data_IF_498206411917
#
_entry.id   IF_498206411917
#
_cell.length_a   1.000
_cell.length_b   1.000
_cell.length_c   1.000
_cell.angle_alpha   90.00
_cell.angle_beta   90.00
_cell.angle_gamma   90.00
#
_symmetry.space_group_name_H-M   'P 1'
#
loop_
_entity.id
_entity.type
_entity.pdbx_description
1 polymer ?
#
# COMPACT_ATOMS: atom_id res chain seq x y z
N UNK A 1 -4.62 11.12 -22.80
CA UNK A 1 -4.52 11.78 -21.96
C UNK A 1 -5.82 11.79 -21.24
N UNK A 2 -6.42 11.23 -20.30
CA UNK A 2 -8.18 11.51 -20.00
C UNK A 2 -7.38 13.16 -18.88
N UNK A 3 -8.37 13.87 -18.77
CA UNK A 3 -8.49 15.07 -17.59
C UNK A 3 -8.26 14.38 -16.69
N UNK A 4 -7.61 13.71 -15.11
CA UNK A 4 -7.42 13.89 -13.79
C UNK A 4 -8.12 14.66 -13.17
N UNK A 5 -9.25 14.48 -12.96
CA UNK A 5 -10.46 15.18 -12.16
C UNK A 5 -9.59 15.49 -10.61
N UNK A 6 -9.60 16.50 -9.97
CA UNK A 6 -9.30 17.04 -8.75
C UNK A 6 -9.82 16.37 -7.53
N UNK A 7 -9.77 15.12 -6.93
CA UNK A 7 -10.22 14.39 -5.72
C UNK A 7 -10.15 15.76 -4.55
N UNK A 8 -11.83 16.76 -4.67
CA UNK A 8 -11.52 17.17 -3.64
C UNK A 8 -12.25 17.28 -2.17
N UNK A 9 -11.92 17.14 -1.13
CA UNK A 9 -12.01 16.82 0.18
C UNK A 9 -12.72 18.32 0.78
N UNK A 10 -14.58 17.90 0.72
CA UNK A 10 -15.01 19.09 0.89
C UNK A 10 -15.16 18.94 2.85
N UNK A 11 -14.12 20.46 2.95
CA UNK A 11 -14.15 21.01 4.17
C UNK A 11 -15.48 21.13 4.52
N UNK A 12 -16.39 20.83 5.50
CA UNK A 12 -17.75 21.17 5.89
C UNK A 12 -17.34 22.05 6.81
N UNK A 13 -16.71 23.25 6.41
CA UNK A 13 -17.07 25.07 6.71
C UNK A 13 -18.21 25.33 6.08
N UNK A 14 -18.64 25.98 6.37
CA UNK A 14 -19.70 26.42 5.98
C UNK A 14 -19.78 27.70 5.16
N UNK A 15 -20.06 27.71 3.81
CA UNK A 15 -19.75 28.67 2.59
C UNK A 15 -19.88 29.74 3.45
N UNK A 16 -19.18 30.88 3.39
CA UNK A 16 -19.27 32.30 4.04
C UNK A 16 -19.55 32.92 2.67
N UNK A 17 -20.90 33.79 3.15
CA UNK A 17 -22.05 34.50 2.23
C UNK A 17 -20.88 35.51 2.43
N UNK A 18 -20.56 36.25 0.74
CA UNK A 18 -19.89 37.66 1.05
C UNK A 18 -20.77 38.21 -0.28
N UNK A 19 -20.31 39.39 0.31
CA UNK A 19 -21.25 40.57 -0.96
C UNK A 19 -20.49 41.41 -1.46
N UNK A 20 -20.14 41.68 -2.88
CA UNK A 20 -19.29 42.41 -3.77
C UNK A 20 -19.71 43.78 -3.38
N UNK A 21 -19.11 44.92 -2.60
CA UNK A 21 -19.15 46.04 -2.36
C UNK A 21 -19.40 47.02 -3.40
N UNK A 22 -19.06 46.73 -4.36
CA UNK A 22 -19.03 47.28 -6.24
C UNK A 22 -20.22 47.35 -6.49
N UNK A 23 -20.87 45.92 -6.46
CA UNK A 23 -21.88 45.56 -7.55
C UNK A 23 -22.85 44.90 -6.65
N UNK A 24 -23.36 45.09 -5.39
CA UNK A 24 -23.95 44.38 -4.58
C UNK A 24 -24.19 42.16 -4.59
N UNK A 25 -23.53 42.26 -5.56
CA UNK A 25 -23.69 40.88 -5.86
C UNK A 25 -22.96 39.46 -4.73
N UNK A 26 -23.91 38.50 -4.46
CA UNK A 26 -23.98 37.84 -3.06
C UNK A 26 -23.67 36.79 -3.52
N UNK A 27 -22.02 36.32 -3.09
CA UNK A 27 -21.66 34.90 -3.52
C UNK A 27 -21.23 34.33 -2.42
N UNK A 28 -20.94 33.15 -2.29
CA UNK A 28 -20.14 32.23 -1.99
C UNK A 28 -18.92 31.33 -1.78
N UNK A 29 -17.67 31.78 -1.22
CA UNK A 29 -16.45 31.50 -1.17
C UNK A 29 -16.01 30.25 -0.85
N UNK A 30 -16.02 28.82 -1.11
CA UNK A 30 -15.53 27.74 -0.81
C UNK A 30 -13.99 27.60 -0.89
N UNK A 31 -13.27 28.01 0.24
CA UNK A 31 -11.71 27.66 -0.09
C UNK A 31 -11.83 26.30 0.36
N UNK A 32 -10.99 25.76 -0.57
CA UNK A 32 -10.51 23.83 -0.11
C UNK A 32 -9.39 23.91 -0.43
N UNK A 33 -8.73 23.09 0.59
CA UNK A 33 -7.45 22.86 0.97
C UNK A 33 -6.47 22.14 -0.39
N UNK A 34 -6.03 22.82 -1.24
CA UNK A 34 -5.68 22.19 -2.28
C UNK A 34 -4.60 21.11 -1.74
N UNK A 35 -5.08 19.77 -2.15
CA UNK A 35 -4.24 18.29 -1.46
C UNK A 35 -3.44 18.28 -3.01
N UNK A 36 -2.36 18.24 -3.03
CA UNK A 36 -0.75 17.59 -3.75
C UNK A 36 -1.95 16.35 -4.44
N UNK A 37 -1.99 16.88 -5.81
CA UNK A 37 -2.36 15.30 -6.50
C UNK A 37 -1.27 14.20 -6.98
N UNK A 38 -0.68 14.64 -6.08
CA UNK A 38 0.69 13.49 -6.17
C UNK A 38 0.60 12.52 -4.84
N UNK A 39 0.72 11.10 -4.88
CA UNK A 39 0.58 10.53 -3.67
C UNK A 39 1.67 10.55 -2.61
N UNK A 40 1.59 11.63 -1.39
CA UNK A 40 2.54 11.56 -0.97
C UNK A 40 3.14 10.72 0.08
N UNK A 41 2.43 9.33 -0.12
CA UNK A 41 3.33 7.95 0.20
C UNK A 41 4.41 7.88 -0.58
N UNK A 42 4.66 8.24 -1.38
CA UNK A 42 6.13 7.82 -1.92
C UNK A 42 7.26 8.14 -1.41
N UNK A 43 7.35 9.40 -1.51
CA UNK A 43 8.19 10.33 -0.36
C UNK A 43 8.67 10.25 0.65
N UNK A 44 7.59 9.59 1.68
CA UNK A 44 6.90 9.33 3.20
C UNK A 44 8.86 8.61 3.41
N UNK A 45 9.19 9.12 4.59
CA UNK A 45 10.46 8.33 4.98
C UNK A 45 9.69 8.36 6.29
N UNK A 46 10.28 7.13 7.00
CA UNK A 46 9.66 6.14 8.54
C UNK A 46 10.64 6.72 9.50
N UNK A 47 12.08 7.17 9.54
CA UNK A 47 13.24 7.80 10.28
C UNK A 47 12.54 8.95 9.99
N UNK A 48 13.46 9.66 11.21
CA UNK A 48 13.57 11.62 11.06
C UNK A 48 15.17 11.54 10.32
N UNK A 49 15.05 12.07 9.47
CA UNK A 49 16.03 13.06 8.93
C UNK A 49 17.12 13.94 10.06
N UNK A 50 17.67 12.89 10.50
CA UNK A 50 18.87 13.43 11.40
C UNK A 50 19.61 14.62 10.96
N UNK A 51 19.62 16.00 11.78
CA UNK A 51 20.34 16.71 11.32
C UNK A 51 21.51 16.45 11.53
N UNK A 52 22.29 17.16 10.38
CA UNK A 52 23.66 17.15 10.24
C UNK A 52 23.84 17.50 11.87
N UNK A 53 24.08 18.55 12.29
CA UNK A 53 24.88 18.75 13.77
C UNK A 53 24.60 17.98 15.16
N UNK A 54 23.69 17.03 14.86
CA UNK A 54 23.36 16.48 16.08
C UNK A 54 24.40 14.50 16.02
N UNK A 55 24.97 14.22 15.09
CA UNK A 55 26.14 13.46 14.49
C UNK A 55 27.30 14.04 14.57
N UNK A 56 27.67 14.50 15.35
CA UNK A 56 29.34 15.26 15.85
C UNK A 56 29.77 13.51 15.95
N UNK A 57 31.04 13.43 15.69
CA UNK A 57 32.17 12.22 16.06
C UNK A 57 32.20 12.35 16.89
N UNK A 58 31.72 10.94 17.48
CA UNK A 58 32.20 10.61 18.90
C UNK A 58 33.59 11.10 19.11
N UNK A 59 34.03 10.77 18.78
CA UNK A 59 35.75 11.01 18.61
C UNK A 59 36.90 12.22 18.80
N UNK A 60 37.32 12.30 19.19
CA UNK A 60 38.45 13.92 19.27
C UNK A 60 38.60 13.56 17.68
N UNK A 61 38.38 14.88 16.84
CA UNK A 61 39.15 15.23 15.25
C UNK A 61 37.61 15.22 14.66
N UNK A 62 38.07 15.56 12.95
CA UNK A 62 37.29 15.66 12.28
C UNK A 62 36.91 14.25 11.68
N UNK A 63 35.38 14.49 10.90
CA UNK A 63 35.06 12.83 10.03
C UNK A 63 35.92 12.36 9.23
N UNK A 64 35.73 11.42 8.58
CA UNK A 64 36.19 11.20 7.66
C UNK A 64 35.72 11.58 6.42
N UNK A 65 36.74 11.70 4.79
CA UNK A 65 35.77 12.56 3.97
C UNK A 65 34.68 11.50 3.46
N UNK A 66 34.87 9.97 3.30
CA UNK A 66 34.27 9.34 3.30
C UNK A 66 32.43 8.95 4.12
N UNK A 67 32.80 9.38 5.82
CA UNK A 67 31.66 9.32 6.84
C UNK A 67 30.83 10.61 6.37
N UNK A 68 31.89 11.71 5.84
CA UNK A 68 30.70 12.92 5.46
C UNK A 68 30.36 13.24 4.13
N UNK A 69 30.55 12.08 3.17
CA UNK A 69 30.11 12.17 1.96
C UNK A 69 28.94 11.03 2.19
N UNK A 70 29.13 9.55 2.41
CA UNK A 70 28.05 9.04 3.16
C UNK A 70 26.93 9.63 3.68
N UNK A 71 26.86 10.50 4.98
CA UNK A 71 25.83 11.21 4.87
C UNK A 71 25.49 12.62 4.05
N UNK A 72 25.75 12.77 3.66
CA UNK A 72 25.61 13.95 2.50
C UNK A 72 24.88 12.97 1.53
N UNK A 73 25.22 11.91 0.80
CA UNK A 73 24.42 10.98 0.09
C UNK A 73 23.16 10.53 0.75
N UNK A 74 23.18 10.05 1.60
CA UNK A 74 22.01 9.68 2.34
C UNK A 74 21.04 11.00 3.09
N UNK A 75 21.15 11.85 3.13
CA UNK A 75 20.01 13.26 3.30
C UNK A 75 19.77 13.63 1.95
N UNK A 76 20.70 13.62 1.25
CA UNK A 76 19.94 13.63 -0.36
C UNK A 76 19.46 12.99 -1.10
N UNK A 77 19.46 12.16 -0.35
CA UNK A 77 19.31 10.29 -1.44
C UNK A 77 17.87 10.82 -2.31
N UNK A 78 16.96 11.58 -1.72
CA UNK A 78 15.26 11.66 -2.91
C UNK A 78 15.84 12.72 -4.10
N UNK A 79 17.55 12.86 -4.03
CA UNK A 79 17.62 13.69 -5.27
C UNK A 79 19.02 13.33 -5.90
N UNK A 80 19.28 11.69 -5.54
CA UNK A 80 20.21 10.91 -6.24
C UNK A 80 19.54 10.33 -7.34
N UNK A 81 19.67 10.07 -8.83
CA UNK A 81 19.06 9.27 -9.75
C UNK A 81 19.84 7.79 -9.70
N UNK A 82 19.33 6.94 -10.32
CA UNK A 82 19.63 5.95 -10.94
C UNK A 82 21.32 6.14 -11.41
N UNK A 83 21.62 6.89 -12.60
CA UNK A 83 23.00 7.08 -13.07
C UNK A 83 23.62 7.37 -12.14
N UNK A 84 23.15 8.12 -11.06
CA UNK A 84 24.21 8.75 -10.20
C UNK A 84 24.52 7.81 -9.09
N UNK A 85 23.65 6.78 -9.23
CA UNK A 85 23.70 5.46 -8.05
C UNK A 85 24.27 4.54 -8.82
N UNK A 86 24.23 4.00 -9.62
CA UNK A 86 25.22 3.16 -10.47
C UNK A 86 26.57 3.10 -10.47
N UNK A 87 26.71 4.81 -10.43
CA UNK A 87 27.97 4.90 -10.60
C UNK A 87 29.02 4.80 -9.27
N UNK A 88 28.24 4.51 -8.52
CA UNK A 88 28.95 3.81 -7.08
C UNK A 88 29.58 2.49 -6.54
N UNK A 89 30.97 2.56 -5.95
CA UNK A 89 31.25 1.11 -6.09
C UNK A 89 30.41 0.22 -4.80
N UNK A 90 30.13 -0.92 -5.32
CA UNK A 90 29.37 -1.58 -4.48
C UNK A 90 29.80 -1.55 -3.18
N UNK A 91 30.61 -1.95 -2.45
CA UNK A 91 30.74 -1.87 -0.99
C UNK A 91 30.65 -0.44 -0.56
N UNK A 92 30.43 1.04 -1.12
CA UNK A 92 30.19 2.20 -0.71
C UNK A 92 28.70 1.89 -0.74
N UNK A 93 28.03 1.62 -1.92
CA UNK A 93 26.62 1.53 -2.11
C UNK A 93 26.09 0.56 -0.28
N UNK A 94 26.97 -0.77 -0.21
CA UNK A 94 26.77 -1.15 0.96
C UNK A 94 26.32 -0.32 2.13
N UNK A 95 27.50 -0.14 2.25
CA UNK A 95 28.13 1.20 3.32
C UNK A 95 26.64 2.23 3.73
N UNK A 96 26.44 2.71 2.80
CA UNK A 96 25.33 3.96 1.86
C UNK A 96 23.62 3.00 2.09
N UNK A 97 23.33 2.01 1.87
CA UNK A 97 22.27 1.16 2.50
C UNK A 97 22.12 1.03 4.02
N UNK A 98 23.40 0.13 4.43
CA UNK A 98 23.30 0.35 5.86
C UNK A 98 23.26 1.79 6.58
N UNK A 99 23.71 2.57 6.03
CA UNK A 99 23.18 4.29 6.49
C UNK A 99 21.99 4.10 6.73
N UNK A 100 21.14 4.54 5.32
CA UNK A 100 19.93 4.43 5.33
C UNK A 100 18.69 3.61 6.16
N UNK A 101 19.02 2.40 5.92
CA UNK A 101 18.44 1.36 7.37
C UNK A 101 18.43 1.82 8.29
N UNK A 102 19.49 1.60 8.83
CA UNK A 102 19.66 2.54 10.41
C UNK A 102 19.09 3.93 10.84
N UNK A 103 18.72 4.68 9.67
CA UNK A 103 17.98 5.86 10.36
C UNK A 103 16.76 5.49 9.55
N UNK A 104 16.26 4.84 9.24
CA UNK A 104 14.94 4.33 8.71
C UNK A 104 14.29 5.24 7.68
N UNK A 105 15.47 6.28 7.09
CA UNK A 105 14.94 7.08 5.67
C UNK A 105 14.93 6.90 4.73
N UNK A 106 14.42 5.15 4.05
CA UNK A 106 14.18 4.98 2.70
C UNK A 106 13.11 5.61 2.93
N UNK A 107 12.80 6.48 1.69
CA UNK A 107 11.24 6.11 1.21
C UNK A 107 11.32 5.37 0.13
N UNK A 108 10.01 5.02 -0.32
CA UNK A 108 9.62 4.16 -1.56
C UNK A 108 10.10 3.89 -3.07
N UNK A 109 10.67 5.51 -3.65
CA UNK A 109 11.34 6.05 -4.74
C UNK A 109 12.34 5.85 -4.45
N UNK A 110 13.52 6.03 -3.28
CA UNK A 110 14.36 5.75 -3.09
C UNK A 110 15.32 4.55 -3.08
N UNK A 111 14.23 3.51 -2.44
CA UNK A 111 14.43 2.12 -2.39
C UNK A 111 14.62 1.61 -3.27
N UNK A 112 13.30 1.46 -4.44
CA UNK A 112 13.20 1.17 -5.64
C UNK A 112 14.50 2.05 -6.42
N UNK A 113 14.59 2.95 -6.41
CA UNK A 113 16.32 3.53 -7.33
C UNK A 113 17.69 2.98 -6.99
N UNK A 114 17.20 2.68 -5.37
CA UNK A 114 18.79 1.96 -5.12
C UNK A 114 18.89 0.57 -5.41
N UNK A 115 17.68 -0.42 -5.15
CA UNK A 115 17.33 -1.82 -5.69
C UNK A 115 17.80 -2.04 -7.09
N UNK A 116 17.30 -1.13 -7.69
CA UNK A 116 17.37 -1.24 -9.28
C UNK A 116 18.90 -0.90 -9.70
N UNK A 117 19.95 -0.05 -8.68
CA UNK A 117 21.29 0.14 -9.34
C UNK A 117 21.97 -0.62 -8.73
N UNK A 118 21.81 -1.32 -7.41
CA UNK A 118 22.75 -2.15 -6.48
C UNK A 118 21.97 -3.08 -5.78
N UNK A 119 21.23 -4.55 -6.50
CA UNK A 119 20.29 -5.03 -6.05
C UNK A 119 21.80 -6.04 -4.70
N UNK A 120 22.68 -6.47 -4.98
CA UNK A 120 23.73 -7.23 -3.99
C UNK A 120 23.92 -6.24 -2.82
N UNK A 121 23.68 -4.90 -2.66
CA UNK A 121 23.99 -4.11 -1.38
C UNK A 121 22.61 -3.71 -0.19
N UNK A 122 21.72 -4.91 -0.74
CA UNK A 122 20.62 -4.38 0.20
C UNK A 122 20.15 -6.09 0.98
N UNK A 123 20.98 -5.67 2.39
CA UNK A 123 20.46 -7.31 2.61
C UNK A 123 19.55 -7.61 2.49
N UNK A 124 18.18 -6.95 2.79
CA UNK A 124 16.63 -7.37 3.08
C UNK A 124 16.28 -6.30 1.83
N UNK A 125 15.11 -7.32 0.93
CA UNK A 125 14.28 -7.07 -0.32
C UNK A 125 13.28 -6.34 0.10
N UNK A 126 13.08 -6.70 1.04
CA UNK A 126 11.69 -6.24 1.94
C UNK A 126 11.45 -5.13 1.84
N UNK A 127 10.56 -4.32 1.59
CA UNK A 127 9.92 -2.92 1.70
C UNK A 127 8.95 -3.00 1.99
N UNK A 128 8.64 -2.16 3.56
CA UNK A 128 7.27 -2.12 3.98
C UNK A 128 6.50 -0.64 3.95
N UNK A 129 5.42 -0.90 3.69
CA UNK A 129 5.28 0.54 3.49
C UNK A 129 3.35 1.07 4.29
N UNK A 130 3.37 2.21 5.18
CA UNK A 130 1.98 2.13 5.60
C UNK A 130 1.50 3.17 5.43
N UNK A 131 0.53 2.95 4.17
CA UNK A 131 -0.31 4.30 4.55
C UNK A 131 -1.72 4.39 5.01
N UNK A 132 -1.69 5.61 6.49
CA UNK A 132 -2.49 5.73 6.86
C UNK A 132 -3.81 6.43 6.27
N UNK A 133 -5.04 5.91 6.87
CA UNK A 133 -6.35 6.49 5.94
C UNK A 133 -6.99 6.35 7.29
N UNK A 134 -8.33 7.64 7.09
CA UNK A 134 -9.05 7.43 8.28
C UNK A 134 -10.35 6.34 7.90
N UNK A 135 -10.37 5.40 9.09
CA UNK A 135 -11.43 4.14 9.09
C UNK A 135 -12.60 4.20 8.51
N UNK A 136 -13.20 3.12 7.47
CA UNK A 136 -13.98 3.23 6.69
C UNK A 136 -13.63 4.27 5.95
N UNK A 137 -12.91 5.23 5.61
CA UNK A 137 -12.84 5.71 4.14
C UNK A 137 -12.48 4.56 2.95
N UNK A 138 -13.31 5.24 1.80
CA UNK A 138 -12.89 4.35 0.66
C UNK A 138 -11.42 4.30 0.80
N UNK A 139 -10.84 3.27 0.25
CA UNK A 139 -9.70 3.50 -0.43
C UNK A 139 -8.97 4.19 -1.64
N UNK A 140 -8.96 5.62 -1.52
CA UNK A 140 -8.83 6.63 -2.55
C UNK A 140 -7.21 6.48 -2.98
N UNK A 141 -6.44 5.54 -2.22
CA UNK A 141 -4.90 5.65 -2.59
C UNK A 141 -4.62 4.64 -3.36
N UNK A 142 -5.86 3.86 -3.30
CA UNK A 142 -5.46 2.51 -4.81
C UNK A 142 -5.10 2.74 -5.65
N UNK A 143 -5.61 3.24 -6.53
CA UNK A 143 -5.63 3.51 -8.05
C UNK A 143 -3.96 3.93 -8.22
N UNK A 144 -3.58 4.86 -6.76
CA UNK A 144 -2.28 5.22 -7.46
C UNK A 144 -0.59 4.39 -7.22
N UNK A 145 -1.67 3.28 -6.33
CA UNK A 145 -0.57 2.28 -5.89
C UNK A 145 -0.72 1.00 -6.68
N UNK A 146 -1.85 0.74 -7.16
CA UNK A 146 -2.14 -0.24 -8.55
C UNK A 146 -0.92 0.17 -9.81
N UNK A 147 -1.04 1.77 -10.35
CA UNK A 147 -0.16 2.06 -11.42
C UNK A 147 1.10 1.84 -10.96
N UNK A 148 1.49 2.25 -9.79
CA UNK A 148 2.93 2.05 -9.35
C UNK A 148 3.28 0.54 -9.04
N UNK A 149 3.06 0.03 -8.81
CA UNK A 149 3.26 -1.60 -8.37
C UNK A 149 3.09 -2.55 -9.62
N UNK A 150 1.78 -2.12 -10.42
CA UNK A 150 2.45 -2.12 -12.24
C UNK A 150 3.53 -2.02 -12.74
N UNK A 151 4.16 -0.74 -12.39
CA UNK A 151 5.18 -0.25 -13.26
C UNK A 151 6.57 -0.52 -13.08
N UNK A 152 6.66 -1.51 -11.87
CA UNK A 152 7.93 -2.19 -11.04
C UNK A 152 8.35 -3.10 -12.30
N UNK A 153 9.96 -2.72 -12.75
CA UNK A 153 10.88 -3.25 -13.54
C UNK A 153 11.31 -4.50 -13.16
N UNK A 154 11.49 -4.87 -12.07
CA UNK A 154 12.41 -6.17 -11.08
C UNK A 154 10.89 -6.70 -10.70
N UNK A 155 11.86 -8.35 -10.72
CA UNK A 155 10.72 -9.60 -10.10
C UNK A 155 10.27 -9.29 -8.75
N UNK A 156 9.43 -8.35 -7.78
CA UNK A 156 9.21 -7.82 -7.00
C UNK A 156 7.66 -8.77 -6.84
N UNK A 157 7.50 -9.60 -5.44
CA UNK A 157 6.36 -10.34 -4.94
C UNK A 157 6.14 -8.94 -3.86
N UNK A 158 4.22 -8.39 -4.44
CA UNK A 158 3.74 -8.12 -3.66
C UNK A 158 2.52 -8.85 -2.78
N UNK A 159 2.95 -8.06 -0.96
CA UNK A 159 2.12 -8.30 -0.35
C UNK A 159 1.04 -6.92 0.49
N UNK A 160 0.07 -7.45 -0.11
CA UNK A 160 -1.42 -5.98 0.21
C UNK A 160 -2.33 -6.32 1.67
N UNK A 161 -2.18 -5.77 2.87
CA UNK A 161 -2.82 -5.57 3.39
C UNK A 161 -3.74 -4.54 3.58
N UNK A 162 -5.29 -4.60 3.66
CA UNK A 162 -5.74 -3.18 3.99
C UNK A 162 -6.45 -3.95 5.14
N UNK A 163 -6.85 -3.05 6.04
CA UNK A 163 -7.51 -2.99 7.20
C UNK A 163 -8.20 -1.88 8.05
N UNK A 164 -9.21 -2.19 8.25
CA UNK A 164 -10.51 -1.67 8.63
C UNK A 164 -10.75 -0.01 7.56
N UNK A 165 -10.69 -0.40 5.98
CA UNK A 165 -11.30 0.71 5.46
C UNK A 165 -12.53 -0.12 4.58
N UNK A 166 -13.38 0.62 4.16
CA UNK A 166 -14.26 0.50 2.89
C UNK A 166 -13.99 0.01 1.54
N UNK A 167 -14.11 -1.04 1.19
CA UNK A 167 -13.50 -1.25 0.00
C UNK A 167 -15.03 -1.86 -0.90
N UNK A 168 -15.29 -0.97 -2.38
CA UNK A 168 -16.16 -1.95 -3.26
C UNK A 168 -15.49 -2.88 -4.02
N UNK A 169 -16.68 -3.74 -5.08
CA UNK A 169 -16.74 -4.41 -5.66
C UNK A 169 -15.22 -4.20 -6.77
N UNK A 170 -15.41 -2.76 -7.32
CA UNK A 170 -14.46 -1.90 -8.11
C UNK A 170 -12.94 -1.66 -7.21
N UNK A 171 -12.99 -1.73 -5.90
CA UNK A 171 -11.69 -1.61 -5.43
C UNK A 171 -11.35 -3.18 -5.80
N UNK A 172 -11.78 -4.26 -5.28
CA UNK A 172 -11.61 -6.25 -5.43
C UNK A 172 -10.75 -5.89 -6.67
N UNK A 173 -12.00 -5.34 -7.75
CA UNK A 173 -11.08 -5.45 -9.42
C UNK A 173 -9.73 -4.87 -9.43
N UNK A 174 -9.56 -3.46 -8.49
CA UNK A 174 -8.29 -2.76 -9.16
C UNK A 174 -7.59 -3.71 -8.60
N UNK A 175 -7.57 -4.07 -7.38
CA UNK A 175 -6.45 -5.02 -6.19
C UNK A 175 -6.08 -6.16 -6.97
N UNK A 176 -6.96 -6.84 -8.00
CA UNK A 176 -6.72 -8.14 -8.41
C UNK A 176 -6.02 -7.36 -9.95
N UNK A 177 -5.45 -6.50 -10.39
CA UNK A 177 -4.76 -6.41 -11.88
C UNK A 177 -3.22 -6.10 -11.36
N UNK A 178 -3.12 -6.12 -9.82
CA UNK A 178 -1.27 -6.11 -9.35
C UNK A 178 -0.94 -7.42 -9.69
N UNK A 179 -0.02 -7.37 -10.56
CA UNK A 179 0.48 -8.67 -11.50
C UNK A 179 1.33 -9.66 -10.26
N UNK A 180 1.69 -9.15 -9.71
CA UNK A 180 2.68 -10.02 -8.81
C UNK A 180 2.21 -9.93 -7.39
N UNK A 181 1.24 -9.96 -7.04
CA UNK A 181 0.32 -10.07 -6.10
C UNK A 181 0.32 -11.88 -5.18
N UNK A 182 0.79 -11.73 -4.15
CA UNK A 182 1.32 -12.97 -3.66
C UNK A 182 0.36 -13.46 -2.21
N UNK A 183 0.50 -12.08 -1.48
CA UNK A 183 -0.21 -12.15 -0.13
C UNK A 183 -1.59 -11.27 -0.64
N UNK A 184 -3.20 -11.51 -0.12
CA UNK A 184 -3.67 -10.65 -0.24
C UNK A 184 -4.56 -11.01 1.18
N UNK A 185 -4.47 -10.01 2.16
CA UNK A 185 -5.07 -9.46 3.33
C UNK A 185 -6.15 -8.70 3.56
N UNK A 186 -7.29 -8.60 2.97
CA UNK A 186 -8.51 -7.82 3.68
C UNK A 186 -9.14 -8.17 4.95
N UNK A 187 -9.11 -6.60 5.88
CA UNK A 187 -9.75 -7.18 6.97
C UNK A 187 -10.93 -6.19 7.05
N UNK A 188 -12.08 -7.00 6.77
CA UNK A 188 -13.37 -5.71 6.81
C UNK A 188 -13.42 -5.05 8.24
N UNK A 189 -14.45 -4.20 8.12
CA UNK A 189 -14.78 -3.67 9.72
C UNK A 189 -15.78 -4.71 10.06
N UNK A 190 -15.54 -4.62 11.51
CA UNK A 190 -16.90 -5.38 12.65
C UNK A 190 -18.15 -4.77 12.21
N UNK A 191 -18.97 -5.46 11.38
CA UNK A 191 -20.14 -4.67 10.94
C UNK A 191 -20.75 -5.11 12.54
N UNK A 192 -21.54 -3.95 12.97
CA UNK A 192 -22.31 -4.14 14.41
C UNK A 192 -23.52 -4.92 14.24
N UNK A 193 -23.73 -6.12 15.03
CA UNK A 193 -24.72 -7.30 14.99
C UNK A 193 -25.94 -7.22 14.11
N UNK A 194 -25.55 -6.32 12.98
CA UNK A 194 -27.37 -7.01 12.45
C UNK A 194 -26.40 -7.73 10.61
N UNK A 195 -26.97 -8.53 10.91
CA UNK A 195 -26.25 -9.86 10.38
C UNK A 195 -26.83 -9.92 8.71
N UNK A 196 -27.60 -8.92 8.09
CA UNK A 196 -28.16 -8.83 7.14
C UNK A 196 -27.60 -7.99 6.45
N UNK A 197 -26.93 -7.11 6.65
CA UNK A 197 -26.25 -5.58 6.05
C UNK A 197 -25.10 -5.53 5.78
N UNK A 198 -24.68 -7.07 6.24
CA UNK A 198 -22.53 -7.00 5.57
C UNK A 198 -22.65 -6.90 3.67
N UNK A 199 -22.37 -5.91 3.23
CA UNK A 199 -21.86 -5.64 2.46
C UNK A 199 -20.75 -7.01 1.55
N UNK A 200 -20.61 -7.23 2.61
CA UNK A 200 -19.02 -8.82 2.20
C UNK A 200 -19.45 -10.29 2.22
N UNK A 201 -20.32 -10.77 1.53
CA UNK A 201 -20.59 -11.74 1.88
C UNK A 201 -20.53 -12.97 0.61
N UNK A 202 -20.75 -14.24 0.30
CA UNK A 202 -20.29 -15.05 -0.43
C UNK A 202 -20.64 -15.06 -1.96
N UNK A 203 -22.01 -13.71 -2.11
CA UNK A 203 -21.74 -13.46 -3.89
C UNK A 203 -21.22 -12.34 -4.05
N UNK A 204 -20.73 -11.55 -3.26
CA UNK A 204 -19.47 -10.70 -3.41
C UNK A 204 -18.11 -11.41 -3.74
N UNK A 205 -17.80 -11.96 -3.42
CA UNK A 205 -16.78 -13.19 -2.90
C UNK A 205 -16.86 -14.23 -4.62
N UNK A 206 -17.84 -14.66 -4.91
CA UNK A 206 -18.20 -15.50 -5.83
C UNK A 206 -17.80 -14.23 -7.21
N UNK A 207 -18.82 -13.26 -7.30
CA UNK A 207 -18.68 -12.15 -8.04
C UNK A 207 -17.32 -11.65 -8.34
N UNK A 208 -16.36 -11.55 -7.28
CA UNK A 208 -14.67 -11.46 -7.58
C UNK A 208 -14.12 -12.53 -8.24
N UNK A 209 -14.41 -13.86 -7.31
CA UNK A 209 -13.10 -15.02 -8.02
C UNK A 209 -13.98 -15.43 -9.38
N UNK A 210 -14.72 -15.52 -9.77
CA UNK A 210 -15.41 -15.33 -11.41
C UNK A 210 -14.53 -14.42 -12.04
N UNK A 211 -14.18 -13.15 -12.00
CA UNK A 211 -13.96 -11.98 -12.66
C UNK A 211 -12.43 -12.46 -12.42
N UNK A 212 -11.90 -12.71 -11.65
CA UNK A 212 -10.39 -13.11 -11.21
C UNK A 212 -10.09 -14.45 -12.22
N UNK A 213 -10.83 -15.05 -12.52
CA UNK A 213 -10.31 -16.53 -13.18
C UNK A 213 -10.36 -16.02 -14.46
N UNK A 214 -11.79 -15.50 -14.47
CA UNK A 214 -11.45 -15.12 -16.49
C UNK A 214 -11.00 -14.40 -16.93
N UNK A 215 -10.39 -13.21 -16.26
CA UNK A 215 -8.78 -12.69 -16.44
C UNK A 215 -7.65 -13.34 -15.88
N UNK A 216 -7.95 -14.26 -16.00
CA UNK A 216 -5.89 -14.31 -15.94
C UNK A 216 -4.87 -13.82 -14.50
N UNK A 217 -5.82 -12.65 -13.78
CA UNK A 217 -5.14 -12.12 -12.92
C UNK A 217 -5.48 -12.59 -11.35
N UNK A 218 -4.55 -12.54 -10.64
CA UNK A 218 -3.58 -12.92 -9.58
C UNK A 218 -3.10 -14.17 -9.33
N UNK A 219 -2.50 -14.57 -10.74
CA UNK A 219 -1.83 -16.48 -10.84
C UNK A 219 -0.65 -16.41 -9.90
N UNK A 220 -0.32 -15.43 -9.56
CA UNK A 220 1.04 -15.91 -8.42
C UNK A 220 0.21 -15.61 -7.03
N UNK A 221 -1.20 -15.00 -6.63
CA UNK A 221 -1.31 -15.31 -5.34
C UNK A 221 -1.54 -16.99 -4.92
N UNK A 222 -0.79 -16.77 -3.56
CA UNK A 222 -0.69 -17.98 -2.93
C UNK A 222 -1.25 -18.24 -1.28
N UNK A 223 -1.37 -16.43 -0.77
CA UNK A 223 -2.08 -16.70 0.67
C UNK A 223 -3.02 -15.49 0.35
N UNK A 224 -4.63 -15.79 0.81
CA UNK A 224 -5.77 -14.98 0.67
C UNK A 224 -6.10 -14.93 2.15
N UNK A 225 -6.48 -14.07 2.87
CA UNK A 225 -6.54 -13.81 4.12
C UNK A 225 -7.94 -12.71 4.33
N UNK A 226 -9.16 -13.38 4.42
CA UNK A 226 -10.31 -12.28 5.01
C UNK A 226 -11.03 -12.52 5.81
N UNK A 227 -10.94 -11.14 6.47
CA UNK A 227 -11.22 -11.18 7.83
C UNK A 227 -12.55 -10.36 8.07
N UNK A 228 -13.21 -11.08 9.26
CA UNK A 228 -14.78 -10.10 8.91
C UNK A 228 -15.29 -9.79 7.26
N UNK A 229 -15.39 -10.99 6.91
CA UNK A 229 -16.68 -11.18 5.90
C UNK A 229 -17.79 -12.29 6.63
N UNK A 230 -18.78 -11.84 5.53
CA UNK A 230 -20.33 -12.68 5.71
C UNK A 230 -19.92 -13.90 4.74
N UNK A 231 -19.06 -14.84 4.93
CA UNK A 231 -19.20 -15.91 4.19
C UNK A 231 -19.12 -17.08 4.83
N UNK A 232 -19.73 -18.11 3.73
CA UNK A 232 -19.64 -19.64 4.38
C UNK A 232 -18.80 -20.80 3.48
N UNK A 233 -18.82 -21.71 3.96
CA UNK A 233 -18.02 -22.70 3.15
C UNK A 233 -17.84 -22.79 1.52
N UNK A 234 -19.50 -22.38 1.12
CA UNK A 234 -19.49 -22.14 -0.21
C UNK A 234 -18.04 -21.83 -1.03
N UNK A 235 -18.12 -20.63 -0.47
CA UNK A 235 -16.66 -19.20 -0.74
C UNK A 235 -15.29 -20.37 -1.17
N UNK A 236 -15.40 -20.93 -0.30
CA UNK A 236 -14.15 -21.87 -0.66
C UNK A 236 -13.93 -22.93 -1.70
N UNK A 237 -15.16 -23.22 -2.31
CA UNK A 237 -15.22 -23.61 -3.38
C UNK A 237 -15.21 -23.06 -4.91
N UNK A 238 -15.47 -21.80 -4.57
CA UNK A 238 -14.96 -20.62 -5.60
C UNK A 238 -13.91 -19.97 -5.86
N UNK A 239 -12.75 -20.15 -4.74
CA UNK A 239 -11.28 -20.11 -4.20
C UNK A 239 -10.55 -21.60 -5.13
N UNK A 240 -11.24 -22.03 -5.10
CA UNK A 240 -10.13 -23.82 -5.30
C UNK A 240 -10.05 -23.35 -6.43
N UNK A 241 -10.15 -22.97 -7.82
CA UNK A 241 -9.97 -22.95 -8.99
C UNK A 241 -8.81 -21.68 -9.25
N UNK A 242 -8.06 -20.92 -8.21
CA UNK A 242 -6.88 -20.12 -7.70
C UNK A 242 -5.84 -21.07 -8.60
N UNK A 243 -4.89 -21.17 -9.31
CA UNK A 243 -3.51 -21.80 -9.96
C UNK A 243 -2.85 -21.72 -8.82
N UNK A 244 -2.52 -20.72 -8.36
CA UNK A 244 -1.13 -20.52 -6.92
C UNK A 244 -1.63 -20.16 -5.96
N UNK A 245 -3.04 -20.48 -5.47
CA UNK A 245 -3.53 -20.33 -4.13
C UNK A 245 -3.37 -21.50 -2.82
N UNK A 246 -2.60 -21.68 -2.45
CA UNK A 246 -1.87 -22.32 -1.56
C UNK A 246 -2.79 -22.05 0.02
N UNK A 247 -2.99 -21.03 0.48
CA UNK A 247 -3.50 -20.89 2.24
C UNK A 247 -4.88 -19.93 1.94
N UNK A 248 -5.77 -20.41 2.60
CA UNK A 248 -7.07 -19.64 2.86
C UNK A 248 -7.42 -19.24 3.94
N UNK A 249 -7.61 -18.01 4.69
CA UNK A 249 -7.21 -18.06 5.84
C UNK A 249 -8.92 -17.14 6.03
N UNK A 250 -10.09 -17.49 6.58
CA UNK A 250 -11.52 -17.08 6.15
C UNK A 250 -11.68 -16.94 7.54
N UNK A 251 -12.40 -15.57 8.47
CA UNK A 251 -12.38 -15.43 9.59
C UNK A 251 -14.49 -14.91 9.22
N UNK A 252 -15.05 -15.60 9.26
CA UNK A 252 -16.32 -15.18 9.49
C UNK A 252 -17.17 -15.64 10.65
N UNK A 253 -18.04 -14.98 11.25
CA UNK A 253 -19.05 -15.57 12.03
C UNK A 253 -20.20 -16.46 11.23
N UNK A 254 -20.18 -16.60 10.19
CA UNK A 254 -20.95 -17.62 10.02
C UNK A 254 -20.13 -19.22 9.63
N UNK A 255 -19.15 -19.13 9.50
CA UNK A 255 -18.11 -20.33 9.25
C UNK A 255 -18.17 -21.08 10.69
N UNK A 256 -18.20 -20.08 11.87
CA UNK A 256 -18.53 -21.13 13.39
C UNK A 256 -19.63 -22.11 13.40
N UNK A 257 -20.36 -22.14 12.72
CA UNK A 257 -21.55 -22.87 12.53
C UNK A 257 -21.59 -23.97 11.44
N UNK A 258 -20.65 -24.04 10.60
CA UNK A 258 -20.58 -24.67 9.71
C UNK A 258 -19.14 -25.81 9.42
N UNK A 259 -18.39 -25.83 10.85
CA UNK A 259 -17.48 -26.56 11.26
C UNK A 259 -17.05 -28.36 10.46
N UNK A 260 -18.47 -28.39 10.56
CA UNK A 260 -18.60 -30.33 9.77
C UNK A 260 -18.59 -30.63 8.35
N UNK A 261 -18.50 -29.29 7.84
CA UNK A 261 -18.40 -29.89 5.98
C UNK A 261 -17.32 -29.61 5.15
N UNK A 262 -16.20 -28.91 5.63
CA UNK A 262 -14.72 -28.23 5.25
C UNK A 262 -14.33 -29.54 4.35
N UNK A 263 -13.97 -30.58 5.48
CA UNK A 263 -12.84 -31.33 5.06
C UNK A 263 -13.21 -32.36 3.72
N UNK A 264 -14.70 -32.42 3.16
CA UNK A 264 -14.83 -33.06 2.14
C UNK A 264 -14.55 -32.12 0.67
N UNK A 265 -13.79 -31.12 0.51
CA UNK A 265 -13.60 -30.41 -0.80
C UNK A 265 -11.71 -30.26 -0.55
N UNK A 266 -10.87 -30.60 0.17
CA UNK A 266 -9.37 -30.87 -0.10
C UNK A 266 -8.73 -29.54 1.01
N UNK A 267 -9.62 -29.18 1.78
CA UNK A 267 -8.74 -28.26 2.67
C UNK A 267 -8.64 -28.60 3.70
N UNK A 268 -7.86 -28.57 4.74
CA UNK A 268 -7.32 -28.95 6.01
C UNK A 268 -8.10 -27.58 6.76
N UNK A 269 -8.94 -27.39 7.61
CA UNK A 269 -9.36 -26.16 8.78
C UNK A 269 -7.70 -26.64 9.76
N UNK A 270 -6.67 -25.77 9.92
CA UNK A 270 -6.01 -25.31 10.70
C UNK A 270 -6.95 -24.53 12.05
N UNK A 271 -6.93 -25.21 12.80
CA UNK A 271 -7.88 -24.07 13.94
C UNK A 271 -6.98 -23.66 15.46
#
# INVERSE_FOLDING_TARGET
MHPIKPYVERVTAQPKRKVDDTTGQIYYENSVKARSMLPSWMWKTRGRVDDPRVRKNKRLGAASLMDMALRSMARNMTRIDYEALRCIPSHIAMKLANLITSSETWSLETWETFVAAHPEAVPDMNYKLDIPDARGTNLCELPSLNKHLSNLTFDHVTRLSIVELAFTTDNLFEIAKIPNLEVLNLQGRVSGNSVDDSVYNDYFLSRWSYVVLGSGHLSKLRVLIFRHFDVTSATLKKLSPFPALALCNLESVCLKSDRNNTSRNGWEVIG
#
